data_IF_438612638105
#
_entry.id   IF_438612638105
#
_cell.length_a   1.000
_cell.length_b   1.000
_cell.length_c   1.000
_cell.angle_alpha   90.00
_cell.angle_beta   90.00
_cell.angle_gamma   90.00
#
_symmetry.space_group_name_H-M   'P 1'
#
loop_
_entity.id
_entity.type
_entity.pdbx_description
1 polymer ?
#
# COMPACT_ATOMS: atom_id res chain seq x y z
N UNK A 1 71.82 41.10 -13.33
CA UNK A 1 70.26 40.66 -13.30
C UNK A 1 69.87 40.33 -14.98
N UNK A 2 69.78 38.75 -14.83
CA UNK A 2 69.43 38.45 -16.22
C UNK A 2 68.64 36.80 -15.91
N UNK A 3 68.09 36.48 -16.36
CA UNK A 3 67.75 35.34 -16.33
C UNK A 3 66.25 34.69 -16.70
N UNK A 4 65.78 34.71 -17.74
CA UNK A 4 64.35 34.02 -18.26
C UNK A 4 64.59 32.62 -18.04
N UNK A 5 63.24 32.07 -17.41
CA UNK A 5 62.87 30.77 -18.41
C UNK A 5 61.04 30.31 -17.97
N UNK A 6 60.42 30.00 -19.08
CA UNK A 6 59.66 28.87 -19.06
C UNK A 6 59.58 27.58 -18.56
N UNK A 7 58.53 27.01 -17.98
CA UNK A 7 57.96 25.94 -17.90
C UNK A 7 56.63 25.64 -17.82
N UNK A 8 56.00 24.88 -18.31
CA UNK A 8 54.78 24.48 -18.98
C UNK A 8 54.50 22.86 -18.25
N UNK A 9 54.00 22.35 -17.51
CA UNK A 9 53.78 20.62 -17.74
C UNK A 9 52.14 20.73 -17.62
N UNK A 10 51.79 19.98 -18.86
CA UNK A 10 50.60 19.42 -18.74
C UNK A 10 50.49 18.07 -17.85
N UNK A 11 48.99 17.68 -17.43
CA UNK A 11 48.79 16.30 -17.22
C UNK A 11 47.26 16.47 -16.78
N UNK A 12 46.42 15.88 -17.32
CA UNK A 12 46.13 14.21 -17.61
C UNK A 12 45.52 13.59 -16.51
N UNK A 13 44.26 13.41 -17.03
CA UNK A 13 43.74 12.22 -17.14
C UNK A 13 42.14 12.18 -15.76
N UNK A 14 41.66 11.11 -16.41
CA UNK A 14 40.80 10.15 -15.11
C UNK A 14 39.45 11.07 -14.79
N UNK A 15 38.90 10.72 -15.33
CA UNK A 15 37.58 9.42 -15.51
C UNK A 15 37.50 8.90 -13.90
N UNK A 16 36.03 9.52 -14.01
CA UNK A 16 35.30 8.49 -12.56
C UNK A 16 34.14 9.04 -12.10
N UNK A 17 32.87 8.61 -12.72
CA UNK A 17 32.83 7.00 -12.42
C UNK A 17 32.22 7.04 -11.48
N UNK A 18 30.64 7.22 -11.71
CA UNK A 18 29.74 6.27 -10.81
C UNK A 18 29.42 7.37 -9.25
N UNK A 19 28.92 8.84 -8.98
CA UNK A 19 27.62 8.24 -7.79
C UNK A 19 26.52 8.70 -8.44
N UNK A 20 25.73 8.41 -9.23
CA UNK A 20 24.05 8.86 -9.16
C UNK A 20 24.24 7.77 -8.33
N UNK A 21 23.89 8.26 -6.57
CA UNK A 21 23.15 8.39 -5.69
C UNK A 21 21.70 7.44 -5.86
N UNK A 22 21.96 6.11 -6.04
CA UNK A 22 20.49 5.32 -5.74
C UNK A 22 20.09 5.66 -4.75
N UNK A 23 18.86 6.68 -4.82
CA UNK A 23 17.84 6.99 -3.77
C UNK A 23 16.97 5.59 -4.44
N UNK A 24 16.72 4.79 -3.55
CA UNK A 24 15.88 3.59 -3.52
C UNK A 24 14.54 3.80 -3.95
N UNK A 25 14.74 4.16 -5.09
CA UNK A 25 13.61 4.58 -5.82
C UNK A 25 11.91 3.51 -5.74
N UNK A 26 11.15 3.92 -4.84
CA UNK A 26 9.84 2.79 -5.11
C UNK A 26 9.85 2.35 -6.61
N UNK A 27 9.51 0.86 -6.84
CA UNK A 27 9.01 0.84 -8.30
C UNK A 27 7.61 0.19 -7.42
N UNK A 28 6.92 0.62 -8.22
CA UNK A 28 5.41 0.41 -8.32
C UNK A 28 5.25 -0.70 -9.80
N UNK A 29 4.60 -1.83 -9.08
CA UNK A 29 4.75 -3.63 -9.57
C UNK A 29 3.76 -3.15 -10.83
N UNK A 30 3.91 -3.59 -11.72
CA UNK A 30 3.46 -3.50 -13.36
C UNK A 30 2.15 -4.60 -13.23
N UNK A 31 1.22 -3.89 -14.25
CA UNK A 31 -0.41 -4.56 -13.92
C UNK A 31 -0.28 -6.11 -15.02
N UNK A 32 -0.66 -6.93 -14.11
CA UNK A 32 -0.89 -8.31 -14.45
C UNK A 32 -2.06 -8.55 -15.33
N UNK A 33 -2.03 -8.79 -16.71
CA UNK A 33 -2.97 -8.76 -17.57
C UNK A 33 -3.24 -10.35 -17.35
N UNK A 34 -4.17 -10.92 -16.66
CA UNK A 34 -4.60 -12.24 -16.80
C UNK A 34 -5.34 -13.15 -17.76
N UNK A 35 -5.67 -13.67 -18.75
CA UNK A 35 -6.81 -14.14 -19.73
C UNK A 35 -6.92 -15.57 -18.44
N UNK A 36 -8.54 -15.46 -18.98
CA UNK A 36 -9.35 -16.04 -18.31
C UNK A 36 -9.16 -17.74 -19.10
N UNK A 37 -9.71 -18.67 -18.15
CA UNK A 37 -9.09 -20.26 -18.88
C UNK A 37 -10.76 -20.11 -19.32
N UNK A 38 -10.46 -21.03 -20.69
CA UNK A 38 -11.32 -21.31 -21.37
C UNK A 38 -12.82 -22.12 -20.65
N UNK A 39 -12.43 -22.94 -19.61
CA UNK A 39 -13.67 -23.27 -18.97
C UNK A 39 -14.55 -22.43 -17.84
N UNK A 40 -13.91 -21.27 -17.47
CA UNK A 40 -14.62 -20.21 -16.44
C UNK A 40 -15.42 -19.28 -17.72
N UNK A 41 -15.10 -19.27 -18.65
CA UNK A 41 -15.61 -18.27 -19.53
C UNK A 41 -16.95 -18.97 -20.35
N UNK A 42 -17.15 -20.64 -20.53
CA UNK A 42 -18.27 -21.38 -20.35
C UNK A 42 -18.65 -21.32 -19.35
N UNK A 43 -18.90 -21.79 -18.66
CA UNK A 43 -19.73 -21.62 -17.47
C UNK A 43 -20.31 -20.26 -16.92
N UNK A 44 -19.32 -18.99 -17.41
CA UNK A 44 -20.17 -17.95 -16.99
C UNK A 44 -21.19 -17.75 -18.04
N UNK A 45 -20.96 -18.47 -19.27
CA UNK A 45 -22.31 -18.37 -20.32
C UNK A 45 -23.46 -19.41 -19.84
N UNK A 46 -22.93 -20.01 -19.24
CA UNK A 46 -24.00 -21.28 -18.89
C UNK A 46 -24.95 -20.53 -17.56
N UNK A 47 -24.30 -19.83 -16.76
CA UNK A 47 -24.75 -19.24 -15.80
C UNK A 47 -25.73 -17.82 -15.62
N UNK A 48 -25.15 -17.27 -16.82
CA UNK A 48 -26.00 -15.83 -17.50
C UNK A 48 -24.88 -14.90 -16.36
N UNK A 49 -23.90 -15.10 -16.05
CA UNK A 49 -22.92 -14.44 -14.79
C UNK A 49 -21.49 -13.59 -15.44
N UNK A 50 -22.14 -12.45 -15.61
CA UNK A 50 -21.12 -11.31 -16.27
C UNK A 50 -19.90 -11.72 -14.60
N UNK A 51 -18.56 -12.02 -15.40
CA UNK A 51 -17.05 -12.18 -14.26
C UNK A 51 -16.21 -11.42 -14.67
N UNK A 52 -15.96 -10.05 -13.89
CA UNK A 52 -15.04 -9.38 -14.06
C UNK A 52 -13.73 -9.68 -13.00
N UNK A 53 -12.74 -9.87 -13.48
CA UNK A 53 -11.39 -9.51 -13.01
C UNK A 53 -10.94 -7.61 -12.94
N UNK A 54 -10.64 -7.63 -11.54
CA UNK A 54 -10.46 -6.17 -11.24
C UNK A 54 -8.54 -6.55 -11.13
N UNK A 55 -8.13 -5.44 -11.15
CA UNK A 55 -6.87 -5.06 -10.12
C UNK A 55 -6.45 -4.44 -9.16
N UNK A 56 -5.41 -4.63 -8.03
CA UNK A 56 -5.76 -4.19 -6.79
C UNK A 56 -4.57 -4.48 -6.14
N UNK A 57 -4.08 -3.15 -5.84
CA UNK A 57 -2.61 -2.78 -5.37
C UNK A 57 -3.28 -2.86 -3.81
N UNK A 58 -2.12 -3.35 -3.41
CA UNK A 58 -2.12 -3.65 -1.47
C UNK A 58 -1.13 -2.78 -1.11
N UNK A 59 -0.79 -2.00 -0.15
CA UNK A 59 0.17 -1.14 0.33
C UNK A 59 0.55 -0.99 1.49
N UNK A 60 1.58 -1.40 1.93
CA UNK A 60 2.17 -1.52 3.34
C UNK A 60 2.66 0.20 3.77
N UNK A 61 2.00 1.25 4.40
CA UNK A 61 2.77 2.66 4.81
C UNK A 61 3.15 2.21 6.13
N UNK A 62 4.41 2.89 5.37
CA UNK A 62 5.56 2.68 6.66
C UNK A 62 5.69 3.98 7.43
N UNK A 63 5.32 5.46 6.53
CA UNK A 63 5.36 6.82 6.62
C UNK A 63 4.86 7.25 6.09
N UNK A 64 4.82 8.94 6.47
CA UNK A 64 4.28 9.90 5.35
C UNK A 64 4.93 10.20 4.34
N UNK A 65 6.14 10.01 4.34
CA UNK A 65 6.89 10.25 3.17
C UNK A 65 6.41 9.53 1.64
N UNK A 66 6.33 7.97 2.35
CA UNK A 66 5.93 7.05 1.55
C UNK A 66 4.22 6.84 0.82
N UNK A 67 3.47 8.23 1.38
CA UNK A 67 2.83 8.37 0.63
C UNK A 67 2.09 9.49 -0.44
N UNK A 68 3.97 9.98 -0.86
CA UNK A 68 3.92 11.05 -2.09
C UNK A 68 3.90 10.14 -3.10
N UNK A 69 4.38 8.67 -2.98
CA UNK A 69 4.25 7.72 -4.71
C UNK A 69 2.99 7.30 -4.63
N UNK A 70 2.31 7.39 -3.65
CA UNK A 70 0.58 7.13 -3.84
C UNK A 70 -0.31 8.03 -4.90
N UNK A 71 0.17 9.21 -5.40
CA UNK A 71 0.28 9.83 -6.14
C UNK A 71 0.38 10.03 -7.67
N UNK A 72 1.38 9.21 -7.48
CA UNK A 72 2.06 8.54 -9.00
C UNK A 72 0.97 8.04 -10.01
N UNK A 73 1.23 8.57 -10.84
CA UNK A 73 0.14 7.99 -12.08
C UNK A 73 0.30 6.28 -12.39
N UNK A 74 1.11 6.09 -12.28
CA UNK A 74 1.61 4.37 -12.19
C UNK A 74 0.70 3.77 -11.07
N UNK A 75 0.11 4.13 -10.07
CA UNK A 75 -0.74 3.69 -8.90
C UNK A 75 -2.17 4.33 -9.71
N UNK A 76 -2.34 4.79 -9.84
CA UNK A 76 -3.74 5.41 -10.31
C UNK A 76 -3.95 4.48 -11.45
N UNK A 77 -2.90 3.26 -12.11
CA UNK A 77 -3.43 1.95 -13.42
C UNK A 77 -4.17 0.95 -12.85
N UNK A 78 -4.29 1.11 -11.37
CA UNK A 78 -5.57 -0.12 -10.38
C UNK A 78 -7.03 0.65 -10.73
N UNK A 79 -7.23 -0.37 -10.31
CA UNK A 79 -8.97 -0.74 -10.06
C UNK A 79 -9.32 -0.19 -9.08
N UNK A 80 -8.43 -0.84 -7.76
CA UNK A 80 -8.79 -0.57 -6.57
C UNK A 80 -7.45 -0.03 -5.79
N UNK A 81 -7.32 0.54 -4.82
CA UNK A 81 -5.88 0.56 -3.75
C UNK A 81 -6.89 0.52 -2.66
N UNK A 82 -5.87 -0.45 -1.95
CA UNK A 82 -5.43 -0.47 -0.54
C UNK A 82 -4.57 -0.25 0.48
N UNK A 83 -4.43 -0.05 1.58
CA UNK A 83 -3.63 0.67 2.29
C UNK A 83 -3.56 -0.21 3.80
N UNK A 84 -2.07 -0.65 3.86
CA UNK A 84 -2.20 -1.30 5.48
C UNK A 84 -1.11 -0.15 6.12
N UNK A 85 -1.88 0.25 7.33
CA UNK A 85 -1.05 0.94 7.81
C UNK A 85 -0.20 0.92 9.17
N UNK A 86 1.20 0.65 8.56
CA UNK A 86 2.01 0.36 10.00
C UNK A 86 1.62 0.66 11.79
N UNK A 87 0.92 2.07 11.80
CA UNK A 87 0.46 2.36 12.94
C UNK A 87 -0.35 3.31 12.99
N UNK A 88 -0.89 3.73 14.09
CA UNK A 88 -2.59 4.48 14.43
C UNK A 88 -2.24 6.25 13.98
N UNK A 89 -0.75 6.79 13.80
CA UNK A 89 -1.01 7.58 13.49
C UNK A 89 -0.77 8.05 12.12
N UNK A 90 -0.07 6.85 11.33
CA UNK A 90 -0.60 6.83 10.11
C UNK A 90 -2.12 6.85 9.48
N UNK A 91 -2.52 6.22 10.34
CA UNK A 91 -3.93 6.22 9.70
C UNK A 91 -4.62 7.34 10.31
N UNK A 92 -4.16 7.76 10.81
CA UNK A 92 -4.75 9.18 11.23
C UNK A 92 -4.48 9.95 10.52
N UNK A 93 -3.68 10.25 9.71
CA UNK A 93 -2.78 10.77 9.13
C UNK A 93 -3.64 10.89 7.58
N UNK A 94 -4.02 9.63 7.22
CA UNK A 94 -4.33 9.16 5.91
C UNK A 94 -6.06 9.77 5.86
N UNK A 95 -6.13 9.69 7.32
CA UNK A 95 -8.12 10.03 7.54
C UNK A 95 -8.09 11.49 7.55
N UNK A 96 -6.88 11.95 8.10
CA UNK A 96 -7.33 13.75 7.63
C UNK A 96 -6.83 14.31 6.23
N UNK A 97 -6.36 12.95 5.54
CA UNK A 97 -5.23 13.74 4.04
C UNK A 97 -6.67 13.97 2.98
N UNK A 98 -7.24 14.74 2.57
CA UNK A 98 -7.88 15.09 1.43
C UNK A 98 -7.41 14.45 0.22
N UNK A 99 -6.35 14.36 -0.09
CA UNK A 99 -4.82 14.47 -1.35
C UNK A 99 -4.74 12.44 -1.52
N UNK A 100 -5.51 11.81 -0.92
CA UNK A 100 -5.25 10.64 -0.92
C UNK A 100 -6.70 9.74 -0.98
N UNK A 101 -7.05 9.28 -2.12
CA UNK A 101 -8.37 8.48 -1.87
C UNK A 101 -7.85 6.77 -1.89
N UNK A 102 -8.87 6.25 -1.02
CA UNK A 102 -8.38 4.50 -1.52
C UNK A 102 -9.60 4.12 -0.71
N UNK A 103 -9.97 3.17 -1.28
CA UNK A 103 -11.25 2.45 -0.76
C UNK A 103 -11.15 1.17 0.06
N UNK A 104 -9.64 0.66 0.31
CA UNK A 104 -9.73 -0.63 1.41
C UNK A 104 -8.83 -0.36 2.36
N UNK A 105 -9.35 -0.29 3.65
CA UNK A 105 -8.15 -0.21 5.11
C UNK A 105 -7.95 -1.71 5.22
N UNK A 106 -7.01 -2.32 5.10
CA UNK A 106 -6.31 -3.63 5.21
C UNK A 106 -5.86 -3.58 6.68
N UNK A 107 -6.05 -4.28 7.02
CA UNK A 107 -6.06 -4.22 9.41
C UNK A 107 -4.83 -5.64 9.35
N UNK A 108 -3.68 -5.50 9.60
CA UNK A 108 -3.12 -6.63 9.96
C UNK A 108 -3.84 -7.29 11.58
N UNK A 109 -3.78 -8.47 11.87
CA UNK A 109 -4.44 -9.16 13.29
C UNK A 109 -3.77 -9.68 13.76
N UNK A 110 -1.99 -9.40 13.35
CA UNK A 110 -0.63 -9.97 13.78
C UNK A 110 -0.37 -8.72 14.47
N UNK A 111 -0.35 -7.39 14.25
CA UNK A 111 -0.11 -6.19 14.89
C UNK A 111 -0.96 -5.90 16.28
N UNK A 112 -0.52 -6.21 17.63
CA UNK A 112 -0.99 -5.80 18.57
C UNK A 112 -1.13 -3.81 18.79
N UNK A 113 -0.46 -3.40 18.05
CA UNK A 113 -0.32 -1.86 18.30
C UNK A 113 -1.07 -0.97 17.22
N UNK A 114 -2.02 -1.70 16.02
CA UNK A 114 -2.95 -1.08 15.79
C UNK A 114 -4.25 -1.07 16.82
N UNK A 115 -4.18 -1.65 17.76
CA UNK A 115 -5.35 -2.12 18.13
C UNK A 115 -5.23 -1.34 20.00
N UNK A 116 -6.66 -1.28 20.11
CA UNK A 116 -7.65 -1.40 20.00
C UNK A 116 -7.71 0.44 19.41
N UNK A 117 -8.25 0.61 18.31
CA UNK A 117 -8.99 1.53 17.33
C UNK A 117 -10.08 2.24 18.27
N UNK A 118 -10.01 3.45 18.64
CA UNK A 118 -11.01 4.61 18.84
C UNK A 118 -12.06 4.30 18.01
N UNK A 119 -13.47 3.86 18.35
CA UNK A 119 -14.90 4.11 17.52
C UNK A 119 -14.58 5.43 17.27
N UNK A 120 -14.54 6.75 17.34
CA UNK A 120 -14.19 7.60 16.43
C UNK A 120 -13.50 7.30 15.32
N UNK A 121 -12.08 6.94 15.15
CA UNK A 121 -11.23 6.78 13.74
C UNK A 121 -12.15 5.50 13.02
N UNK A 122 -13.14 4.58 13.61
CA UNK A 122 -13.73 3.46 12.88
C UNK A 122 -14.86 4.60 12.16
N UNK A 123 -15.67 5.15 12.85
CA UNK A 123 -16.43 6.18 11.58
C UNK A 123 -16.47 6.95 11.36
N UNK A 124 -14.91 7.79 11.81
CA UNK A 124 -14.72 8.75 10.68
C UNK A 124 -14.07 8.37 9.01
N UNK A 125 -13.65 7.06 9.04
CA UNK A 125 -13.37 5.97 8.33
C UNK A 125 -14.81 5.32 7.02
N UNK A 126 -15.82 5.19 7.94
CA UNK A 126 -16.78 4.92 7.58
C UNK A 126 -17.49 5.53 6.55
N UNK A 127 -17.68 7.05 7.08
CA UNK A 127 -17.99 7.77 6.66
C UNK A 127 -17.25 8.61 5.52
N UNK A 128 -16.19 8.50 5.45
CA UNK A 128 -15.24 8.59 3.69
C UNK A 128 -15.90 7.50 3.09
N UNK A 129 -16.14 6.54 3.22
CA UNK A 129 -16.74 5.69 2.39
C UNK A 129 -15.57 3.95 2.52
N UNK A 130 -14.64 4.65 3.22
CA UNK A 130 -13.33 3.37 3.56
C UNK A 130 -13.98 2.03 3.85
N UNK A 131 -14.12 0.80 3.20
CA UNK A 131 -14.11 -0.56 3.86
C UNK A 131 -13.00 -0.73 4.42
N UNK A 132 -13.28 -2.07 5.66
CA UNK A 132 -12.00 -2.62 6.42
C UNK A 132 -11.71 -4.04 5.25
N UNK A 133 -10.87 -4.56 5.77
CA UNK A 133 -10.36 -5.76 5.34
C UNK A 133 -9.81 -6.62 6.51
N UNK A 134 -10.29 -7.58 6.74
CA UNK A 134 -9.73 -8.27 7.51
C UNK A 134 -9.42 -9.97 6.82
N UNK A 135 -7.95 -9.91 7.09
CA UNK A 135 -7.37 -11.19 6.61
C UNK A 135 -7.30 -12.88 7.59
N UNK A 136 -8.11 -13.63 6.98
CA UNK A 136 -8.53 -14.47 8.01
C UNK A 136 -7.54 -15.56 7.80
N UNK A 137 -6.82 -15.80 6.69
CA UNK A 137 -5.48 -16.68 6.25
C UNK A 137 -4.42 -17.31 7.33
N UNK A 138 -4.08 -15.87 8.54
CA UNK A 138 -3.24 -16.51 9.73
C UNK A 138 -4.20 -17.63 10.64
N UNK A 139 -5.34 -16.80 11.20
CA UNK A 139 -6.55 -17.54 11.98
C UNK A 139 -7.15 -19.30 11.45
N UNK A 140 -6.42 -19.65 9.91
CA UNK A 140 -6.46 -20.96 9.54
C UNK A 140 -5.15 -21.47 10.18
N UNK A 141 -3.92 -21.19 10.39
CA UNK A 141 -3.37 -21.38 10.79
C UNK A 141 -3.01 -21.72 11.95
N UNK A 142 -2.71 -20.85 12.52
CA UNK A 142 -2.55 -21.03 14.29
C UNK A 142 -3.96 -20.61 15.24
N UNK A 143 -3.89 -21.60 15.80
CA UNK A 143 -5.04 -21.11 17.29
C UNK A 143 -4.56 -19.77 17.48
N UNK A 144 -4.00 -19.31 17.94
CA UNK A 144 -3.41 -18.17 19.02
C UNK A 144 -3.90 -16.75 17.86
N UNK A 145 -3.25 -16.76 16.42
CA UNK A 145 -3.69 -15.93 15.48
C UNK A 145 -5.56 -15.97 15.24
N UNK A 146 -6.21 -16.90 15.35
CA UNK A 146 -7.43 -17.39 15.60
C UNK A 146 -8.32 -16.26 16.46
N UNK A 147 -7.33 -16.49 17.62
CA UNK A 147 -7.72 -15.41 19.30
C UNK A 147 -7.76 -14.06 18.63
N UNK A 148 -6.69 -13.57 18.32
CA UNK A 148 -6.06 -12.15 17.49
C UNK A 148 -7.10 -11.37 16.76
N UNK A 149 -7.96 -12.52 15.52
CA UNK A 149 -9.05 -12.48 14.67
C UNK A 149 -9.87 -12.01 15.27
N UNK A 150 -10.28 -12.95 16.07
CA UNK A 150 -12.09 -12.55 16.77
C UNK A 150 -11.79 -11.23 17.80
N UNK A 151 -10.51 -11.14 18.22
CA UNK A 151 -10.82 -10.01 19.45
C UNK A 151 -10.83 -8.67 18.53
N UNK A 152 -10.54 -9.07 17.26
CA UNK A 152 -10.54 -7.74 16.01
C UNK A 152 -11.88 -7.42 15.70
N UNK A 153 -12.04 -8.45 15.18
CA UNK A 153 -13.88 -8.81 14.78
C UNK A 153 -14.82 -8.36 15.44
N UNK A 154 -14.69 -8.83 16.18
CA UNK A 154 -16.16 -8.01 17.30
C UNK A 154 -15.89 -7.27 17.24
N UNK A 155 -15.07 -6.46 17.71
CA UNK A 155 -15.60 -4.92 18.43
C UNK A 155 -15.48 -4.34 17.27
N UNK A 156 -14.93 -4.57 15.74
CA UNK A 156 -15.18 -3.75 14.74
C UNK A 156 -16.48 -4.15 14.35
N UNK A 157 -16.89 -4.91 13.89
CA UNK A 157 -18.45 -5.19 13.56
C UNK A 157 -19.34 -4.67 14.40
N UNK A 158 -19.07 -4.52 15.98
CA UNK A 158 -19.60 -3.65 16.83
C UNK A 158 -19.92 -2.68 16.83
N UNK A 159 -19.25 -1.86 16.48
CA UNK A 159 -18.75 -0.64 16.14
C UNK A 159 -19.85 -0.17 14.76
N UNK A 160 -19.21 -0.77 13.75
CA UNK A 160 -19.87 -0.37 12.04
C UNK A 160 -21.35 -0.79 12.57
N UNK A 161 -22.08 -1.53 12.90
CA UNK A 161 -23.65 -2.46 13.17
C UNK A 161 -24.11 -1.45 14.46
N UNK A 162 -23.49 -1.26 15.61
CA UNK A 162 -24.65 -0.34 16.48
C UNK A 162 -24.88 0.97 16.32
N UNK A 163 -23.92 1.54 15.06
CA UNK A 163 -23.70 3.66 15.09
C UNK A 163 -24.44 3.57 13.24
N UNK A 164 -24.77 2.71 12.73
CA UNK A 164 -25.75 2.76 11.74
C UNK A 164 -27.49 2.95 11.73
#
# INVERSE_FOLDING_TARGET
GGGDRAGGYGGGGGGGGGSAESTGGWICPKLIKIQLPDLVLQRCKQTKREFKILSRLNVIVYDNQSLHFLKRNDVQQFDLLSLQPINRDILLYLLNSPTIQFEILSLDTTDPNLLPFPSRVIRATADKGVTYELCYSGALKDPFERRYFYCMMIPLWLILTLFD
#
